data_IF_079255193730
#
_entry.id   IF_079255193730
#
_cell.length_a   1.000
_cell.length_b   1.000
_cell.length_c   1.000
_cell.angle_alpha   90.00
_cell.angle_beta   90.00
_cell.angle_gamma   90.00
#
_symmetry.space_group_name_H-M   'P 1'
#
loop_
_entity.id
_entity.type
_entity.pdbx_description
1 polymer ?
#
# COMPACT_ATOMS: atom_id res chain seq x y z
N UNK A 1 -15.22 -2.98 -15.60
CA UNK A 1 -13.92 -2.21 -15.22
C UNK A 1 -12.93 -1.57 -16.22
N UNK A 2 -12.39 -0.66 -16.61
CA UNK A 2 -11.64 0.54 -17.33
C UNK A 2 -10.60 0.08 -17.53
N UNK A 3 -9.47 0.21 -18.61
CA UNK A 3 -8.12 -0.84 -18.70
C UNK A 3 -7.14 -0.27 -17.64
N UNK A 4 -7.47 1.25 -18.00
CA UNK A 4 -6.65 1.97 -16.88
C UNK A 4 -6.77 2.38 -15.17
N UNK A 5 -8.19 2.16 -15.09
CA UNK A 5 -8.62 1.48 -13.87
C UNK A 5 -7.88 0.08 -13.30
N UNK A 6 -7.80 -1.00 -13.76
CA UNK A 6 -7.38 -2.33 -13.55
C UNK A 6 -5.81 -2.39 -13.43
N UNK A 7 -4.62 -1.41 -14.50
CA UNK A 7 -3.82 -0.93 -14.42
C UNK A 7 -3.21 -0.60 -12.80
N UNK A 8 -3.93 0.41 -12.36
CA UNK A 8 -3.74 0.93 -10.90
C UNK A 8 -3.86 -0.66 -9.75
N UNK A 9 -5.11 -1.12 -9.93
CA UNK A 9 -5.23 -1.91 -9.00
C UNK A 9 -4.10 -3.25 -8.94
N UNK A 10 -3.55 -3.64 -10.23
CA UNK A 10 -2.72 -4.12 -10.55
C UNK A 10 -1.40 -3.47 -10.05
N UNK A 11 -0.80 -2.21 -10.26
CA UNK A 11 -0.10 -1.68 -9.51
C UNK A 11 0.06 -1.69 -7.72
N UNK A 12 -0.78 -1.44 -7.55
CA UNK A 12 -0.99 -2.05 -5.41
C UNK A 12 -1.04 -3.40 -5.63
N UNK A 13 -1.05 -4.04 -5.85
CA UNK A 13 -1.27 -6.21 -6.34
C UNK A 13 0.36 -5.81 -5.82
N UNK A 14 0.43 -5.44 -7.08
CA UNK A 14 2.66 -5.94 -6.88
C UNK A 14 3.22 -5.35 -6.25
N UNK A 15 2.80 -4.00 -5.70
CA UNK A 15 3.76 -3.34 -4.23
C UNK A 15 3.27 -4.04 -2.89
N UNK A 16 2.18 -4.44 -3.28
CA UNK A 16 1.46 -5.41 -1.73
C UNK A 16 2.15 -6.60 -1.68
N UNK A 17 2.57 -7.34 -2.67
CA UNK A 17 3.17 -8.65 -3.10
C UNK A 17 4.36 -8.44 -2.48
N UNK A 18 5.17 -7.51 -3.05
CA UNK A 18 6.29 -7.19 -2.45
C UNK A 18 6.74 -6.67 -1.37
N UNK A 19 5.75 -5.87 -0.54
CA UNK A 19 5.94 -6.00 0.91
C UNK A 19 5.64 -7.13 1.76
N UNK A 20 5.06 -8.12 1.44
CA UNK A 20 4.84 -9.74 1.73
C UNK A 20 6.19 -10.47 1.86
N UNK A 21 6.98 -10.04 0.07
CA UNK A 21 8.18 -10.72 -0.08
C UNK A 21 9.50 -10.20 1.14
N UNK A 22 8.95 -8.81 1.36
CA UNK A 22 10.20 -8.28 2.13
C UNK A 22 10.52 -8.74 3.67
N UNK A 23 8.87 -8.56 4.45
CA UNK A 23 8.81 -8.78 5.39
C UNK A 23 8.53 -10.23 5.73
N UNK A 24 8.31 -11.06 5.14
CA UNK A 24 8.59 -12.39 5.22
C UNK A 24 9.56 -13.02 6.32
N UNK A 25 9.11 -13.45 7.63
CA UNK A 25 9.95 -13.89 8.43
C UNK A 25 10.62 -12.88 9.20
N UNK A 26 10.28 -12.03 9.36
CA UNK A 26 10.98 -10.79 9.90
C UNK A 26 10.04 -10.22 10.78
N UNK A 27 10.39 -9.80 12.05
CA UNK A 27 9.72 -8.82 12.91
C UNK A 27 10.46 -7.56 13.03
N UNK A 28 9.29 -6.40 13.84
CA UNK A 28 9.98 -5.00 13.54
C UNK A 28 11.42 -4.74 14.47
N UNK A 29 11.90 -5.60 15.34
CA UNK A 29 13.07 -5.59 15.11
C UNK A 29 14.36 -5.54 14.28
N UNK A 30 13.92 -6.64 13.39
CA UNK A 30 14.70 -7.18 11.91
C UNK A 30 14.64 -5.95 10.62
N UNK A 31 13.32 -5.12 11.42
CA UNK A 31 12.68 -4.14 10.00
C UNK A 31 13.52 -3.08 10.90
N UNK A 32 13.44 -2.55 12.26
CA UNK A 32 13.98 -1.43 12.48
C UNK A 32 15.33 -1.15 12.37
N UNK A 33 16.56 -2.65 12.41
CA UNK A 33 17.97 -2.40 12.43
C UNK A 33 18.44 -2.19 10.54
N UNK A 34 17.29 -2.71 9.96
CA UNK A 34 17.99 -2.78 8.26
C UNK A 34 16.97 -1.34 7.65
N UNK A 35 18.33 -0.39 7.33
CA UNK A 35 17.24 0.51 6.47
C UNK A 35 17.12 0.39 5.27
N UNK A 36 17.94 -0.77 4.62
CA UNK A 36 17.51 -0.89 3.62
C UNK A 36 16.23 -1.75 3.38
N UNK A 37 15.80 -2.55 3.86
CA UNK A 37 14.89 -2.68 4.63
C UNK A 37 13.59 -2.02 5.01
N UNK A 38 13.50 -0.94 5.66
CA UNK A 38 12.99 0.42 5.76
C UNK A 38 12.48 1.36 4.34
N UNK A 39 13.54 1.78 3.61
CA UNK A 39 13.09 2.17 2.31
C UNK A 39 12.74 0.96 1.69
N UNK A 40 12.67 0.02 1.25
CA UNK A 40 12.10 -0.73 0.39
C UNK A 40 10.27 -0.68 0.77
N UNK A 41 10.39 -0.80 1.86
CA UNK A 41 8.91 -0.96 2.56
C UNK A 41 8.42 0.54 2.71
N UNK A 42 8.73 1.61 2.65
CA UNK A 42 8.37 2.86 2.59
C UNK A 42 8.17 3.02 1.06
N UNK A 43 9.36 2.71 0.28
CA UNK A 43 9.02 2.95 -1.16
C UNK A 43 7.78 2.17 -1.75
N UNK A 44 7.19 1.02 -1.48
CA UNK A 44 6.29 0.37 -1.91
C UNK A 44 4.83 1.09 -1.03
N UNK A 45 5.11 1.44 -0.12
CA UNK A 45 3.80 2.37 0.20
C UNK A 45 3.80 3.38 -0.08
N UNK A 46 4.02 4.07 -0.78
CA UNK A 46 4.48 5.46 -1.49
C UNK A 46 3.74 4.70 -3.13
N UNK A 47 4.26 3.70 -3.72
CA UNK A 47 4.02 3.40 -4.82
C UNK A 47 1.89 2.91 -4.60
N UNK A 48 1.77 2.04 -3.81
CA UNK A 48 0.33 1.58 -2.97
C UNK A 48 -0.64 3.29 -3.24
N UNK A 49 0.21 3.86 -2.33
CA UNK A 49 -0.64 5.64 -2.22
C UNK A 49 -0.72 6.39 -3.15
N UNK A 50 0.15 6.49 -4.32
CA UNK A 50 0.06 7.01 -5.43
C UNK A 50 -1.10 6.78 -6.27
N UNK A 51 -0.73 4.90 -6.59
CA UNK A 51 -1.78 4.26 -7.82
C UNK A 51 -3.39 3.97 -7.31
N UNK A 52 -3.52 3.95 -5.70
CA UNK A 52 -4.69 4.31 -5.08
C UNK A 52 -5.49 5.85 -5.34
N UNK A 53 -4.90 6.75 -5.26
CA UNK A 53 -4.84 7.95 -5.43
C UNK A 53 -5.53 8.52 -6.97
N UNK A 54 -4.74 7.63 -7.43
CA UNK A 54 -4.55 7.78 -8.91
C UNK A 54 -6.61 6.77 -9.78
N UNK A 55 -6.29 5.94 -9.15
CA UNK A 55 -7.14 5.24 -8.85
C UNK A 55 -8.61 5.70 -8.32
N UNK A 56 -8.57 6.18 -7.33
CA UNK A 56 -9.82 7.16 -7.29
C UNK A 56 -10.79 8.25 -7.42
N UNK A 57 -9.21 8.71 -8.19
CA UNK A 57 -9.64 10.07 -9.33
C UNK A 57 -10.29 9.53 -10.34
N UNK A 58 -9.88 8.13 -10.85
CA UNK A 58 -10.80 7.65 -12.44
C UNK A 58 -11.84 6.97 -11.70
N UNK A 59 -12.47 6.71 -10.43
CA UNK A 59 -13.76 5.96 -9.83
C UNK A 59 -13.55 5.91 -8.92
N UNK A 60 -14.39 7.35 -7.99
CA UNK A 60 -13.85 7.19 -6.50
C UNK A 60 -15.48 5.85 -5.87
N UNK A 61 -16.54 5.23 -7.00
CA UNK A 61 -17.01 4.60 -6.76
C UNK A 61 -16.38 3.00 -5.82
N UNK A 62 -15.81 2.97 -7.08
CA UNK A 62 -15.10 1.23 -6.53
C UNK A 62 -13.73 1.65 -5.81
N UNK A 63 -13.40 3.01 -5.94
CA UNK A 63 -12.16 3.40 -4.82
C UNK A 63 -13.24 3.06 -3.42
N UNK A 64 -14.16 3.28 -3.14
CA UNK A 64 -14.48 2.96 -2.30
C UNK A 64 -14.93 1.98 -0.85
N UNK A 65 -14.69 1.13 -1.96
CA UNK A 65 -14.92 -0.08 -1.56
C UNK A 65 -13.47 -0.74 -0.81
N UNK A 66 -12.56 -0.19 -1.39
CA UNK A 66 -11.24 -0.29 -0.51
C UNK A 66 -11.13 0.29 0.68
N UNK A 67 -11.52 -0.59 1.93
CA UNK A 67 -11.12 0.26 2.97
C UNK A 67 -10.23 0.66 3.33
N UNK A 68 -10.37 1.93 3.92
CA UNK A 68 -9.80 2.99 4.51
C UNK A 68 -8.81 3.98 3.32
N UNK A 69 -9.81 3.53 2.15
CA UNK A 69 -8.78 4.43 1.14
C UNK A 69 -8.13 5.72 1.05
N UNK A 70 -8.63 6.67 1.44
CA UNK A 70 -8.62 7.93 1.75
C UNK A 70 -7.09 8.43 2.76
N UNK A 71 -7.25 6.94 4.20
CA UNK A 71 -5.89 7.01 5.01
C UNK A 71 -5.03 6.40 4.37
N UNK A 72 -5.15 5.33 3.17
CA UNK A 72 -3.95 4.93 2.81
C UNK A 72 -3.35 6.11 1.78
N UNK A 73 -4.03 6.55 1.19
CA UNK A 73 -3.47 8.01 0.33
C UNK A 73 -2.98 9.20 1.56
N UNK A 74 -3.47 9.10 2.39
CA UNK A 74 -3.34 10.16 3.32
C UNK A 74 -1.64 9.97 3.84
N UNK A 75 -1.45 8.50 4.13
CA UNK A 75 -0.48 7.60 4.52
C UNK A 75 0.91 8.06 3.76
N UNK A 76 1.10 7.87 2.17
CA UNK A 76 1.64 8.33 1.21
C UNK A 76 2.10 9.73 1.34
N UNK A 77 1.45 10.38 1.36
CA UNK A 77 1.86 11.71 2.06
C UNK A 77 2.89 12.23 3.02
N UNK A 78 2.33 11.63 4.42
CA UNK A 78 3.29 11.56 5.54
C UNK A 78 4.55 10.64 5.42
N UNK A 79 4.82 9.71 4.31
CA UNK A 79 6.09 8.86 4.23
C UNK A 79 6.66 9.79 3.26
N UNK A 80 6.24 10.68 1.97
CA UNK A 80 6.64 11.33 0.90
C UNK A 80 7.11 12.69 1.52
N UNK A 81 6.60 13.89 2.74
CA UNK A 81 7.18 14.59 3.22
C UNK A 81 8.24 14.71 4.05
N UNK A 82 8.61 13.84 4.63
CA UNK A 82 10.09 13.30 5.06
C UNK A 82 10.59 14.52 6.04
N UNK A 83 9.71 15.79 6.54
CA UNK A 83 9.92 16.28 7.64
C UNK A 83 9.79 16.08 9.02
N UNK A 84 9.03 15.09 8.94
CA UNK A 84 9.09 14.46 10.45
C UNK A 84 9.76 12.95 10.69
N UNK A 85 10.34 12.73 11.43
CA UNK A 85 11.00 11.39 11.09
C UNK A 85 9.89 10.58 11.47
N UNK A 86 10.10 9.51 10.36
CA UNK A 86 8.71 8.48 10.19
C UNK A 86 8.62 7.46 11.17
N UNK A 87 7.98 7.38 12.18
CA UNK A 87 7.39 6.22 12.45
C UNK A 87 7.69 4.70 12.56
N UNK A 88 8.74 3.92 12.37
CA UNK A 88 8.69 2.89 12.28
C UNK A 88 8.16 1.83 12.48
N UNK A 89 7.33 2.34 13.91
CA UNK A 89 6.68 1.50 14.59
C UNK A 89 5.14 1.24 13.76
N UNK A 90 4.93 2.78 13.84
CA UNK A 90 3.63 2.96 12.81
C UNK A 90 3.93 2.35 11.74
N UNK A 91 4.81 2.09 10.86
CA UNK A 91 4.95 1.73 9.51
C UNK A 91 4.64 0.31 9.47
N UNK A 92 5.66 -0.24 10.56
CA UNK A 92 5.37 -1.64 10.49
C UNK A 92 3.64 -2.15 11.55
N UNK A 93 3.31 -1.52 12.24
CA UNK A 93 2.31 -1.93 12.34
C UNK A 93 1.14 -2.29 10.92
N UNK A 94 1.46 -1.23 10.06
CA UNK A 94 0.67 -0.87 8.68
C UNK A 94 0.42 -2.48 8.10
N UNK A 95 1.77 -2.88 8.00
CA UNK A 95 3.01 -4.43 7.48
C UNK A 95 1.93 -5.23 7.74
N UNK A 96 1.61 -5.39 9.20
CA UNK A 96 0.90 -6.63 10.09
C UNK A 96 -0.19 -6.23 9.38
N UNK A 97 -1.33 -5.66 10.25
CA UNK A 97 -2.68 -5.33 10.32
C UNK A 97 -3.15 -4.66 9.21
N UNK A 98 -2.64 -3.82 7.87
CA UNK A 98 -3.31 -3.25 7.07
C UNK A 98 -3.12 -4.06 5.96
N UNK A 99 -1.84 -4.00 5.74
CA UNK A 99 -1.23 -4.62 4.30
C UNK A 99 -2.13 -5.87 3.80
N UNK A 100 -2.32 -6.60 4.56
CA UNK A 100 -3.13 -8.40 3.79
C UNK A 100 -4.83 -8.14 3.68
N UNK A 101 -4.98 -6.83 4.72
CA UNK A 101 -6.75 -6.32 4.25
C UNK A 101 -6.75 -5.53 2.79
N UNK A 102 -6.02 -4.88 2.61
CA UNK A 102 -5.62 -4.29 0.99
C UNK A 102 -5.72 -5.10 -0.07
N UNK A 103 -4.60 -6.14 0.32
CA UNK A 103 -4.37 -6.84 -0.95
C UNK A 103 -5.15 -8.03 -1.14
N UNK A 104 -5.86 -8.43 -0.14
CA UNK A 104 -7.15 -8.83 -0.24
C UNK A 104 -8.08 -8.30 -1.07
N UNK A 105 -8.45 -6.86 -0.68
CA UNK A 105 -9.39 -6.32 -1.18
C UNK A 105 -9.12 -5.74 -2.73
N UNK A 106 -7.72 -5.66 -3.29
CA UNK A 106 -7.24 -5.32 -4.40
C UNK A 106 -7.47 -6.85 -5.56
N UNK A 107 -7.39 -7.61 -4.67
CA UNK A 107 -7.51 -8.90 -5.54
C UNK A 107 -8.47 -9.46 -5.86
N UNK A 108 -9.51 -8.97 -4.85
CA UNK A 108 -11.39 -9.17 -5.00
C UNK A 108 -11.95 -7.94 -6.13
N UNK A 109 -11.45 -7.20 -6.02
CA UNK A 109 -11.68 -6.41 -7.62
C UNK A 109 -11.09 -7.02 -8.64
N UNK A 110 -10.06 -7.10 -8.60
CA UNK A 110 -9.26 -7.89 -10.15
C UNK A 110 -9.66 -8.66 -10.48
N UNK A 111 -10.55 -9.76 -9.71
CA UNK A 111 -11.17 -11.03 -10.22
C UNK A 111 -12.11 -10.64 -10.63
N UNK A 112 -13.45 -9.67 -10.32
CA UNK A 112 -14.34 -8.94 -10.89
C UNK A 112 -14.46 -9.42 -12.23
N UNK A 113 -15.92 -10.49 -12.69
CA UNK A 113 -16.59 -10.31 -14.40
C UNK A 113 -16.30 -8.69 -14.62
N UNK A 114 -16.03 -7.87 -15.64
CA UNK A 114 -16.58 -6.74 -16.59
C UNK A 114 -17.71 -6.80 -16.72
#
# INVERSE_FOLDING_TARGET
MRLKAKKYLYDIKQAADLLVAFTAGKGFADYERDAMLRAAVEREFKIIGEALAQFARLDEGLASRISEYRRIIAFRNILVHGYAQVDDRLVWDVVEAKLPVLRREVHALLEEPE
#
